data_IF_572162399017
#
_entry.id   IF_572162399017
#
_cell.length_a   1.000
_cell.length_b   1.000
_cell.length_c   1.000
_cell.angle_alpha   90.00
_cell.angle_beta   90.00
_cell.angle_gamma   90.00
#
_symmetry.space_group_name_H-M   'P 1'
#
loop_
_entity.id
_entity.type
_entity.pdbx_description
1 polymer ?
#
# COMPACT_ATOMS: atom_id res chain seq x y z
N UNK A 1 16.65 -19.40 44.91
CA UNK A 1 16.09 -17.81 44.27
C UNK A 1 15.06 -17.83 42.97
N UNK A 2 14.38 -16.53 43.50
CA UNK A 2 13.75 -16.22 42.59
C UNK A 2 14.41 -15.46 40.64
N UNK A 3 13.77 -16.26 39.91
CA UNK A 3 14.64 -16.36 38.77
C UNK A 3 14.18 -14.64 38.29
N UNK A 4 14.97 -13.92 37.21
CA UNK A 4 14.07 -13.12 36.52
C UNK A 4 13.32 -13.16 35.15
N UNK A 5 11.79 -12.26 35.23
CA UNK A 5 10.31 -12.44 34.59
C UNK A 5 11.26 -12.45 33.09
N UNK A 6 10.84 -12.97 32.35
CA UNK A 6 11.00 -12.99 30.72
C UNK A 6 11.15 -11.52 30.05
N UNK A 7 10.24 -10.69 30.79
CA UNK A 7 9.72 -9.25 30.20
C UNK A 7 10.52 -8.67 30.62
N UNK A 8 11.74 -8.41 32.04
CA UNK A 8 12.13 -8.16 32.37
C UNK A 8 13.75 -7.87 32.13
N UNK A 9 14.01 -9.28 31.03
CA UNK A 9 15.07 -9.49 30.15
C UNK A 9 14.82 -8.94 29.26
N UNK A 10 13.32 -8.93 28.41
CA UNK A 10 13.28 -7.81 27.31
C UNK A 10 13.09 -6.20 27.31
N UNK A 11 13.16 -5.83 28.59
CA UNK A 11 13.07 -4.53 28.48
C UNK A 11 14.51 -4.15 28.56
N UNK A 12 15.28 -4.57 29.39
CA UNK A 12 16.70 -4.23 29.24
C UNK A 12 17.58 -4.12 27.77
N UNK A 13 16.63 -4.95 26.71
CA UNK A 13 17.76 -5.01 25.40
C UNK A 13 17.20 -4.01 24.68
N UNK A 14 15.56 -3.76 25.03
CA UNK A 14 15.39 -2.36 24.35
C UNK A 14 14.98 -0.91 25.05
N UNK A 15 16.11 -1.01 25.89
CA UNK A 15 16.89 0.01 26.83
C UNK A 15 15.95 0.95 27.28
N UNK A 16 14.78 0.41 27.93
CA UNK A 16 13.20 0.89 29.14
C UNK A 16 13.53 0.76 30.41
N UNK A 17 14.87 0.16 30.98
CA UNK A 17 15.42 -0.08 32.10
C UNK A 17 15.55 1.31 32.73
N UNK A 18 15.92 1.60 33.83
CA UNK A 18 16.61 2.66 34.37
C UNK A 18 18.19 1.67 34.72
N UNK A 19 19.34 3.05 34.86
CA UNK A 19 20.47 2.22 35.04
C UNK A 19 20.77 1.25 36.26
N UNK A 20 19.75 1.53 37.45
CA UNK A 20 20.11 0.80 38.43
C UNK A 20 19.22 -0.22 38.27
N UNK A 21 18.23 -0.32 37.92
CA UNK A 21 17.51 -1.96 37.49
C UNK A 21 18.87 -2.76 36.45
N UNK A 22 18.86 -1.63 35.39
CA UNK A 22 19.93 -2.94 34.27
C UNK A 22 21.53 -3.05 35.56
N UNK A 23 21.81 -2.49 36.62
CA UNK A 23 22.68 -3.31 37.51
C UNK A 23 22.21 -4.50 38.59
N UNK A 24 20.95 -4.21 38.87
CA UNK A 24 20.44 -5.41 39.69
C UNK A 24 20.04 -6.94 38.72
N UNK A 25 19.62 -6.53 37.75
CA UNK A 25 19.96 -7.78 36.55
C UNK A 25 21.14 -8.26 36.67
N UNK A 26 22.15 -7.37 35.54
CA UNK A 26 23.21 -7.90 36.05
C UNK A 26 24.27 -8.72 36.13
N UNK A 27 23.88 -7.64 37.97
CA UNK A 27 24.73 -8.97 39.19
C UNK A 27 23.52 -10.21 39.39
N UNK A 28 22.63 -10.24 39.08
CA UNK A 28 21.83 -11.86 38.88
C UNK A 28 22.14 -12.33 38.25
N UNK A 29 22.05 -12.07 37.14
CA UNK A 29 22.77 -13.21 35.94
C UNK A 29 24.42 -13.65 36.18
N UNK A 30 25.03 -12.79 36.88
CA UNK A 30 26.41 -13.57 37.15
C UNK A 30 26.39 -14.25 38.47
N UNK A 31 25.48 -14.35 38.76
CA UNK A 31 25.05 -15.53 39.87
C UNK A 31 23.83 -16.70 39.43
N UNK A 32 23.42 -16.88 38.62
CA UNK A 32 22.08 -17.06 37.89
C UNK A 32 22.68 -17.96 36.19
N UNK A 33 23.05 -18.97 36.38
CA UNK A 33 23.00 -19.51 34.92
C UNK A 33 22.27 -19.56 34.17
N UNK A 34 21.48 -19.86 34.36
CA UNK A 34 19.52 -20.15 33.95
C UNK A 34 19.66 -18.84 33.07
N UNK A 35 19.32 -17.82 34.31
CA UNK A 35 18.89 -16.69 33.35
C UNK A 35 20.02 -15.88 33.01
N UNK A 36 21.22 -16.26 32.86
CA UNK A 36 22.49 -16.26 31.91
C UNK A 36 22.27 -16.29 30.63
N UNK A 37 21.67 -17.78 30.46
CA UNK A 37 21.34 -18.80 29.04
C UNK A 37 20.47 -17.77 28.46
N UNK A 38 19.61 -17.62 29.46
CA UNK A 38 17.99 -16.60 28.18
C UNK A 38 18.68 -15.35 27.93
N UNK A 39 19.45 -14.63 28.87
CA UNK A 39 20.17 -13.42 28.34
C UNK A 39 20.78 -13.08 27.51
N UNK A 40 21.70 -14.63 27.11
CA UNK A 40 23.17 -14.79 26.38
C UNK A 40 21.90 -14.88 24.69
N UNK A 41 20.77 -16.02 24.66
CA UNK A 41 19.89 -16.01 23.61
C UNK A 41 19.04 -14.80 22.99
N UNK A 42 18.52 -13.89 23.80
CA UNK A 42 18.30 -12.84 23.72
C UNK A 42 19.39 -11.70 23.14
N UNK A 43 20.73 -11.88 23.45
CA UNK A 43 21.58 -11.03 22.91
C UNK A 43 21.94 -11.34 21.37
N UNK A 44 21.84 -12.92 21.30
CA UNK A 44 21.76 -12.90 20.05
C UNK A 44 20.83 -12.36 19.31
N UNK A 45 19.31 -12.82 19.41
CA UNK A 45 18.30 -12.32 18.91
C UNK A 45 18.49 -10.79 18.44
N UNK A 46 18.88 -10.18 19.69
CA UNK A 46 18.71 -8.77 19.35
C UNK A 46 20.12 -8.20 18.44
N UNK A 47 21.03 -8.99 18.54
CA UNK A 47 22.04 -9.02 17.37
C UNK A 47 22.10 -8.89 16.16
N UNK A 48 20.96 -9.69 15.78
CA UNK A 48 20.37 -9.82 14.71
C UNK A 48 19.47 -9.02 13.69
N UNK A 49 18.87 -8.43 15.09
CA UNK A 49 17.90 -7.50 14.59
C UNK A 49 18.23 -6.02 14.84
N UNK A 50 19.37 -5.76 15.20
CA UNK A 50 20.29 -4.94 15.48
C UNK A 50 21.16 -4.57 14.32
N UNK A 51 20.65 -3.94 13.33
CA UNK A 51 20.77 -3.79 12.08
C UNK A 51 22.05 -3.07 12.16
N UNK A 52 23.21 -2.99 12.31
CA UNK A 52 24.46 -2.01 12.65
C UNK A 52 25.02 -1.12 11.38
N UNK A 53 24.70 -1.77 10.29
CA UNK A 53 25.05 -1.05 8.76
C UNK A 53 24.09 -0.37 8.42
N UNK A 54 23.12 0.51 9.30
CA UNK A 54 21.92 1.18 8.50
C UNK A 54 23.34 2.37 8.21
N UNK A 55 23.87 2.40 6.62
CA UNK A 55 24.19 3.70 6.13
C UNK A 55 23.41 5.09 6.66
N UNK A 56 24.36 6.28 7.01
CA UNK A 56 23.73 7.01 6.61
C UNK A 56 22.60 7.34 5.62
N UNK A 57 22.16 7.69 5.25
CA UNK A 57 21.03 8.22 4.33
C UNK A 57 21.60 9.22 4.03
N UNK A 58 21.84 9.56 2.82
CA UNK A 58 22.29 11.00 2.48
C UNK A 58 21.81 12.14 2.57
N UNK A 59 22.02 13.06 3.08
CA UNK A 59 20.90 14.16 3.45
C UNK A 59 20.01 14.29 1.74
N UNK A 60 20.43 14.19 0.52
CA UNK A 60 20.18 14.37 -0.88
C UNK A 60 18.71 13.31 -0.75
N UNK A 61 19.17 12.20 -0.40
CA UNK A 61 17.74 11.11 -0.48
C UNK A 61 16.50 11.72 0.54
N UNK A 62 17.15 12.30 1.77
CA UNK A 62 16.13 12.40 2.49
C UNK A 62 15.42 13.66 2.26
N UNK A 63 16.16 14.61 1.36
CA UNK A 63 15.12 15.78 1.36
C UNK A 63 14.54 15.32 -0.32
N UNK A 64 15.09 14.21 -0.28
CA UNK A 64 14.25 14.17 -2.13
C UNK A 64 13.03 13.60 -1.56
N UNK A 65 13.07 12.75 -0.36
CA UNK A 65 11.89 12.10 0.16
C UNK A 65 11.02 13.23 0.78
N UNK A 66 11.30 13.93 1.56
CA UNK A 66 10.64 15.37 1.94
C UNK A 66 10.04 16.21 0.65
N UNK A 67 11.02 16.20 -0.12
CA UNK A 67 10.23 17.06 -1.51
C UNK A 67 9.58 16.05 -2.42
N UNK A 68 9.50 14.90 -1.81
CA UNK A 68 8.12 14.03 -2.79
C UNK A 68 6.59 14.29 -2.41
N UNK A 69 7.10 14.11 -0.04
CA UNK A 69 5.82 15.00 0.25
C UNK A 69 5.50 15.54 0.31
N UNK A 70 6.18 16.92 0.59
CA UNK A 70 6.31 18.33 0.34
C UNK A 70 5.75 18.95 -1.03
N UNK A 71 5.94 17.90 -2.29
CA UNK A 71 5.43 19.04 -3.47
C UNK A 71 3.93 19.06 -2.85
N UNK A 72 3.67 20.16 -3.11
CA UNK A 72 1.98 21.04 -3.40
C UNK A 72 2.33 20.49 -4.84
N UNK A 73 1.22 20.17 -5.88
CA UNK A 73 1.43 20.19 -7.06
C UNK A 73 1.22 21.27 -7.46
N UNK A 74 2.82 22.29 -8.23
CA UNK A 74 2.37 23.19 -9.35
C UNK A 74 1.11 22.89 -9.81
N UNK A 75 0.12 23.42 -10.04
CA UNK A 75 -0.83 23.57 -10.69
C UNK A 75 -0.10 24.08 -12.52
N UNK A 76 0.04 23.31 -13.19
CA UNK A 76 0.37 23.88 -14.48
C UNK A 76 -0.86 23.83 -15.45
N UNK A 77 -0.75 25.04 -15.19
CA UNK A 77 -2.18 25.35 -16.16
C UNK A 77 -1.75 25.78 -17.52
N UNK A 78 -1.75 24.21 -18.23
CA UNK A 78 -2.26 23.97 -19.44
C UNK A 78 -3.23 23.32 -19.92
N UNK A 79 -4.30 23.97 -20.60
CA UNK A 79 -5.55 24.31 -21.14
C UNK A 79 -5.58 22.88 -22.02
N UNK A 80 -6.46 21.67 -21.17
CA UNK A 80 -7.21 21.21 -21.79
C UNK A 80 -8.26 20.89 -22.09
N UNK A 81 -8.86 20.84 -22.90
CA UNK A 81 -10.67 21.39 -23.07
C UNK A 81 -11.34 20.57 -21.67
N UNK A 82 -12.50 21.35 -21.39
CA UNK A 82 -13.09 20.60 -19.95
C UNK A 82 -14.33 20.11 -20.94
N UNK A 83 -14.53 18.64 -20.24
CA UNK A 83 -15.52 17.89 -20.84
C UNK A 83 -15.87 17.05 -19.31
N UNK A 84 -17.20 16.95 -19.28
CA UNK A 84 -18.25 16.42 -17.96
C UNK A 84 -16.96 15.53 -17.29
N UNK A 85 -17.28 15.37 -15.76
CA UNK A 85 -16.69 14.09 -15.25
C UNK A 85 -14.95 13.94 -14.33
N UNK A 86 -14.07 14.73 -14.51
CA UNK A 86 -13.32 14.99 -13.34
C UNK A 86 -13.35 14.57 -12.54
N UNK A 87 -12.19 14.32 -11.85
CA UNK A 87 -11.94 14.06 -10.35
C UNK A 87 -12.88 12.76 -9.71
N UNK A 88 -11.98 11.57 -9.48
CA UNK A 88 -10.93 11.91 -8.40
C UNK A 88 -9.90 10.74 -8.50
N UNK A 89 -8.91 10.63 -9.44
CA UNK A 89 -7.68 9.52 -9.28
C UNK A 89 -6.44 10.11 -8.48
N UNK A 90 -6.13 9.16 -7.86
CA UNK A 90 -5.57 9.40 -6.51
C UNK A 90 -4.74 8.90 -6.67
N UNK A 91 -4.01 7.80 -7.65
CA UNK A 91 -3.16 7.09 -7.18
C UNK A 91 -3.03 6.20 -8.84
N UNK A 92 -1.98 5.88 -9.95
CA UNK A 92 -1.53 5.13 -10.80
C UNK A 92 -0.05 4.39 -10.84
N UNK A 93 0.30 3.88 -10.38
CA UNK A 93 1.67 3.49 -10.61
C UNK A 93 2.57 3.32 -11.84
N UNK A 94 1.84 3.76 -13.38
CA UNK A 94 2.40 3.93 -13.93
C UNK A 94 3.01 5.36 -14.08
N UNK A 95 2.28 6.02 -13.38
CA UNK A 95 2.82 7.61 -13.15
C UNK A 95 4.12 7.51 -12.56
N UNK A 96 4.39 6.78 -11.44
CA UNK A 96 5.44 6.41 -10.59
C UNK A 96 6.68 6.23 -11.13
N UNK A 97 8.17 6.71 -10.85
CA UNK A 97 9.20 6.79 -10.98
C UNK A 97 10.13 5.08 -10.66
N UNK A 98 9.89 4.73 -11.49
CA UNK A 98 10.90 3.01 -11.79
C UNK A 98 11.24 2.46 -10.32
N UNK A 99 11.75 3.50 -9.35
CA UNK A 99 12.36 3.12 -8.01
C UNK A 99 11.32 2.85 -6.81
N UNK A 100 9.56 3.22 -7.09
CA UNK A 100 8.99 3.48 -6.29
C UNK A 100 7.89 2.17 -6.26
N UNK A 101 7.76 1.28 -5.77
CA UNK A 101 7.01 0.07 -5.19
C UNK A 101 6.16 -0.38 -6.98
N UNK A 102 6.71 -0.14 -7.89
CA UNK A 102 6.37 -0.56 -8.97
C UNK A 102 5.85 -2.20 -9.51
N UNK A 103 4.52 -2.38 -9.51
CA UNK A 103 3.99 -3.64 -9.71
C UNK A 103 4.35 -3.97 -10.91
N UNK A 104 5.73 -4.40 -11.60
CA UNK A 104 5.61 -5.25 -12.54
C UNK A 104 5.35 -4.91 -14.02
N UNK A 105 5.74 -5.24 -14.94
CA UNK A 105 5.77 -4.39 -16.44
C UNK A 105 4.59 -4.53 -17.31
N UNK A 106 3.91 -5.80 -16.75
CA UNK A 106 2.50 -6.02 -17.38
C UNK A 106 1.41 -5.74 -16.79
N UNK A 107 1.46 -5.31 -15.20
CA UNK A 107 -0.04 -4.45 -14.32
C UNK A 107 -0.02 -2.80 -14.46
N UNK A 108 -1.30 -2.77 -14.38
CA UNK A 108 -1.24 -1.36 -13.95
C UNK A 108 -2.47 -1.35 -12.88
N UNK A 109 -2.20 -0.33 -11.59
CA UNK A 109 -3.02 -0.13 -10.80
C UNK A 109 -3.28 1.20 -10.58
N UNK A 110 -4.39 1.91 -10.56
CA UNK A 110 -5.18 2.70 -10.25
C UNK A 110 -6.61 2.71 -9.41
N UNK A 111 -6.34 3.83 -8.47
CA UNK A 111 -7.00 4.35 -7.44
C UNK A 111 -8.11 5.84 -7.79
N UNK A 112 -9.47 5.14 -7.66
CA UNK A 112 -9.88 6.56 -7.59
C UNK A 112 -10.63 6.93 -6.20
N UNK A 113 -11.21 8.37 -6.31
CA UNK A 113 -12.24 8.04 -5.05
C UNK A 113 -13.69 9.13 -5.74
N UNK A 114 -14.50 9.03 -5.10
CA UNK A 114 -15.75 9.53 -5.44
C UNK A 114 -17.21 9.57 -4.29
N UNK A 115 -17.58 10.71 -4.04
CA UNK A 115 -18.47 11.00 -3.19
C UNK A 115 -18.64 10.07 -2.02
N UNK A 116 -17.11 9.80 -1.60
CA UNK A 116 -17.22 8.65 -0.37
C UNK A 116 -16.81 7.56 -0.44
N UNK A 117 -16.89 6.69 -1.79
CA UNK A 117 -16.58 6.01 -2.11
C UNK A 117 -15.01 5.77 -2.39
N UNK A 118 -14.22 5.10 -2.48
CA UNK A 118 -12.74 4.70 -3.11
C UNK A 118 -12.92 3.36 -4.17
N UNK A 119 -12.59 3.72 -5.10
CA UNK A 119 -12.50 2.46 -6.53
C UNK A 119 -10.85 2.12 -6.64
N UNK A 120 -10.46 0.40 -6.02
CA UNK A 120 -9.27 0.09 -6.34
C UNK A 120 -9.76 -0.41 -8.06
N UNK A 121 -8.95 -0.10 -9.28
CA UNK A 121 -9.00 -0.80 -10.02
C UNK A 121 -7.64 -1.25 -10.64
N UNK A 122 -7.25 -2.14 -10.97
CA UNK A 122 -6.14 -3.12 -12.12
C UNK A 122 -6.55 -3.67 -13.00
N UNK A 123 -5.72 -3.27 -14.02
CA UNK A 123 -5.52 -3.94 -15.35
C UNK A 123 -4.44 -4.70 -15.35
N UNK A 124 -4.72 -6.11 -15.83
CA UNK A 124 -3.22 -7.08 -16.17
C UNK A 124 -3.19 -7.33 -17.75
N UNK A 125 -2.35 -6.83 -18.58
CA UNK A 125 -2.03 -7.09 -20.13
C UNK A 125 -1.55 -8.04 -20.21
N UNK A 126 -2.26 -8.71 -21.06
CA UNK A 126 -2.13 -10.16 -21.71
C UNK A 126 -1.93 -10.10 -23.68
N UNK A 127 -0.83 -10.28 -24.16
CA UNK A 127 -1.29 -9.97 -25.12
C UNK A 127 -1.96 -8.58 -25.90
N UNK A 128 -2.64 -8.83 -26.50
CA UNK A 128 -3.62 -7.77 -26.98
C UNK A 128 -5.30 -7.71 -26.21
N UNK A 129 -4.92 -8.46 -25.49
CA UNK A 129 -6.31 -8.25 -24.34
C UNK A 129 -5.49 -8.20 -23.16
N UNK A 130 -6.74 -7.61 -22.16
CA UNK A 130 -6.46 -7.17 -20.50
C UNK A 130 -7.30 -8.17 -19.77
N UNK A 131 -7.02 -8.26 -18.16
CA UNK A 131 -8.11 -8.54 -17.44
C UNK A 131 -7.86 -7.06 -16.66
N UNK A 132 -9.68 -6.95 -16.41
CA UNK A 132 -9.83 -5.93 -15.15
C UNK A 132 -10.27 -6.71 -14.01
N UNK A 133 -9.83 -6.16 -13.10
CA UNK A 133 -10.20 -6.42 -11.58
C UNK A 133 -9.85 -5.14 -10.56
N UNK A 134 -11.28 -5.41 -9.69
CA UNK A 134 -11.15 -4.01 -8.76
C UNK A 134 -12.05 -4.39 -7.63
N UNK A 135 -11.72 -3.34 -6.83
CA UNK A 135 -12.64 -3.05 -5.49
C UNK A 135 -13.71 -2.17 -5.28
N UNK A 136 -14.62 -1.69 -4.92
CA UNK A 136 -15.23 -0.52 -4.26
C UNK A 136 -15.17 -0.92 -2.92
N UNK A 137 -14.96 0.16 -2.35
CA UNK A 137 -14.95 0.82 -1.05
C UNK A 137 -15.51 1.82 -0.74
N UNK A 138 -16.53 2.44 0.45
CA UNK A 138 -16.98 0.94 1.55
C UNK A 138 -18.08 0.04 0.17
N UNK A 139 -18.06 -1.38 0.42
CA UNK A 139 -18.73 -2.31 -0.04
C UNK A 139 -20.33 -1.75 -0.17
N UNK A 140 -21.00 -2.48 -1.12
CA UNK A 140 -22.39 -2.13 -1.83
C UNK A 140 -22.84 -3.26 -2.13
N UNK A 141 -24.20 -4.28 -1.42
CA UNK A 141 -24.70 -5.22 -1.99
C UNK A 141 -25.74 -4.42 -3.15
N UNK A 142 -25.34 -5.44 -4.09
CA UNK A 142 -25.98 -5.34 -5.42
C UNK A 142 -25.29 -4.32 -5.93
N UNK A 143 -24.41 -3.53 -6.15
CA UNK A 143 -23.17 -2.68 -6.97
C UNK A 143 -23.26 -3.30 -7.58
N UNK A 144 -23.49 -2.87 -9.14
CA UNK A 144 -22.86 -3.34 -10.23
C UNK A 144 -21.64 -2.61 -11.32
N UNK A 145 -20.61 -3.42 -11.67
CA UNK A 145 -19.40 -2.49 -12.45
C UNK A 145 -20.05 -2.83 -14.45
N UNK A 146 -19.37 -1.67 -14.70
CA UNK A 146 -19.38 -2.31 -16.19
C UNK A 146 -18.49 -1.26 -16.92
N UNK A 147 -17.66 -1.55 -18.56
CA UNK A 147 -17.27 -1.23 -19.06
C UNK A 147 -17.98 -1.15 -20.53
N UNK A 148 -17.71 0.45 -21.09
CA UNK A 148 -18.35 0.35 -21.96
C UNK A 148 -17.16 0.86 -22.87
N UNK A 149 -17.13 0.47 -24.40
CA UNK A 149 -16.53 1.00 -25.63
C UNK A 149 -17.65 0.93 -27.05
N UNK A 150 -17.39 0.02 -27.80
CA UNK A 150 -17.79 -0.45 -28.26
C UNK A 150 -19.30 -1.66 -28.14
N UNK A 151 -18.41 -2.02 -27.07
CA UNK A 151 -19.61 -3.32 -26.55
C UNK A 151 -19.27 -3.15 -25.47
N UNK A 152 -20.41 -3.27 -24.55
CA UNK A 152 -20.71 -2.88 -22.94
C UNK A 152 -20.72 -4.58 -22.28
N UNK A 153 -20.15 -4.69 -21.49
CA UNK A 153 -19.68 -6.41 -20.39
C UNK A 153 -20.41 -5.17 -19.09
N UNK A 154 -20.86 -6.15 -17.82
CA UNK A 154 -21.37 -5.66 -17.70
C UNK A 154 -21.16 -6.91 -15.72
N UNK A 155 -20.76 -7.09 -14.51
CA UNK A 155 -20.35 -7.62 -13.98
C UNK A 155 -21.18 -6.95 -12.47
N UNK A 156 -21.90 -8.36 -11.44
CA UNK A 156 -22.13 -8.12 -10.24
C UNK A 156 -20.92 -8.03 -9.12
N UNK A 157 -20.41 -6.72 -8.63
CA UNK A 157 -19.62 -6.78 -7.08
C UNK A 157 -20.52 -7.39 -6.17
N UNK A 158 -19.48 -8.75 -5.41
CA UNK A 158 -19.39 -9.78 -4.51
C UNK A 158 -19.61 -9.14 -3.13
N UNK A 159 -19.85 -9.60 -2.18
CA UNK A 159 -20.17 -9.64 -1.04
C UNK A 159 -18.98 -8.31 -0.59
N UNK A 160 -17.96 -8.00 -1.09
CA UNK A 160 -16.65 -7.51 -0.07
C UNK A 160 -16.25 -6.72 -1.28
N UNK A 161 -17.17 -6.13 -2.13
CA UNK A 161 -17.20 -4.91 -3.31
C UNK A 161 -16.47 -5.24 -4.00
N UNK A 162 -15.73 -6.37 -4.86
CA UNK A 162 -14.93 -7.13 -6.07
C UNK A 162 -15.55 -7.26 -7.17
N UNK A 163 -15.13 -6.80 -7.65
CA UNK A 163 -15.64 -6.95 -9.43
C UNK A 163 -14.37 -7.70 -10.55
N UNK A 164 -14.54 -8.72 -11.14
CA UNK A 164 -13.68 -9.13 -12.63
C UNK A 164 -14.77 -9.18 -13.25
N UNK A 165 -13.81 -8.57 -14.98
CA UNK A 165 -14.40 -9.03 -16.07
C UNK A 165 -13.84 -10.17 -16.57
N UNK A 166 -14.39 -10.69 -17.70
CA UNK A 166 -13.52 -11.65 -18.65
C UNK A 166 -12.28 -11.00 -19.34
N UNK A 167 -11.51 -11.59 -20.02
CA UNK A 167 -10.33 -10.84 -20.85
C UNK A 167 -11.11 -10.08 -21.46
N UNK A 168 -10.77 -8.49 -22.07
CA UNK A 168 -11.25 -7.68 -22.78
C UNK A 168 -9.99 -7.05 -23.58
N UNK A 169 -10.46 -6.88 -24.70
CA UNK A 169 -9.17 -6.50 -25.53
C UNK A 169 -8.76 -5.26 -25.40
N UNK A 170 -7.54 -4.47 -25.54
CA UNK A 170 -7.32 -3.32 -25.26
C UNK A 170 -7.63 -2.28 -25.79
N UNK A 171 -7.53 -1.59 -25.25
CA UNK A 171 -8.21 -0.30 -25.65
C UNK A 171 -9.24 1.41 -25.24
N UNK A 172 -10.06 1.83 -25.03
CA UNK A 172 -9.99 3.20 -24.32
C UNK A 172 -11.64 3.04 -23.83
N UNK A 173 -11.80 2.60 -22.59
CA UNK A 173 -13.02 2.34 -21.87
C UNK A 173 -14.06 3.63 -21.35
N UNK A 174 -14.74 3.57 -21.29
CA UNK A 174 -15.46 4.37 -19.77
C UNK A 174 -15.98 3.19 -19.08
N UNK A 175 -16.30 3.28 -17.57
CA UNK A 175 -16.54 2.36 -16.66
C UNK A 175 -17.05 2.92 -15.97
N UNK A 176 -18.31 2.19 -15.52
CA UNK A 176 -19.37 2.76 -14.12
C UNK A 176 -19.33 1.79 -13.27
N UNK A 177 -19.33 2.39 -12.27
CA UNK A 177 -20.12 1.77 -10.92
C UNK A 177 -21.14 1.70 -10.95
N UNK A 178 -22.32 1.03 -10.54
CA UNK A 178 -23.83 1.25 -10.12
C UNK A 178 -23.99 1.15 -8.47
N UNK A 179 -24.42 2.14 -7.69
CA UNK A 179 -24.51 1.78 -6.48
C UNK A 179 -25.84 2.39 -5.73
N UNK A 180 -27.01 1.57 -5.68
CA UNK A 180 -28.02 1.80 -5.56
C UNK A 180 -29.02 2.89 -6.86
N UNK A 181 -28.64 4.27 -6.40
CA UNK A 181 -29.08 5.09 -7.42
C UNK A 181 -28.24 5.88 -7.83
N UNK A 182 -26.79 5.69 -7.38
CA UNK A 182 -25.93 6.38 -7.51
C UNK A 182 -25.03 6.19 -8.76
N UNK A 183 -24.34 6.48 -9.61
CA UNK A 183 -23.43 6.03 -10.63
C UNK A 183 -22.26 6.74 -10.61
N UNK A 184 -21.42 6.04 -10.20
CA UNK A 184 -19.84 6.32 -10.47
C UNK A 184 -19.09 5.93 -11.83
N UNK A 185 -18.57 7.08 -11.77
CA UNK A 185 -18.34 7.20 -13.62
C UNK A 185 -17.16 7.53 -13.97
N UNK A 186 -15.88 7.12 -14.94
CA UNK A 186 -14.95 6.76 -14.93
C UNK A 186 -14.32 6.97 -16.79
N UNK A 187 -14.22 8.21 -17.20
CA UNK A 187 -14.31 8.32 -18.64
C UNK A 187 -12.92 7.95 -19.30
N UNK A 188 -13.26 7.56 -20.52
CA UNK A 188 -12.04 7.36 -21.45
C UNK A 188 -10.41 6.21 -20.27
N UNK A 189 -10.79 5.20 -19.57
CA UNK A 189 -9.30 4.79 -19.45
C UNK A 189 -8.89 3.84 -20.15
N UNK A 190 -7.59 4.31 -19.96
CA UNK A 190 -6.57 3.21 -20.96
C UNK A 190 -6.90 1.80 -20.55
N UNK A 191 -7.16 0.82 -21.30
CA UNK A 191 -6.53 -0.22 -20.83
C UNK A 191 -5.74 -0.94 -21.99
N UNK A 192 -4.41 0.25 -21.98
CA UNK A 192 -3.15 -0.30 -22.64
C UNK A 192 -2.33 0.32 -22.55
N UNK A 193 -0.82 -0.23 -23.04
CA UNK A 193 0.63 0.58 -22.49
C UNK A 193 0.76 1.88 -23.67
#
# INVERSE_FOLDING_TARGET
>A
MKHIEFERLVEKFERRLSDQENGEIDAHIAECSDCGIKSAKLADFFAYSDIKDLERVPQAVTAGILNIYQRRPVRTDIAVPQTGGHDFLIFDDWQMAVNERYSGLDTRQMLYRFKGYDIDLRIELISDQCRLTGQLFPESIGATAEISSNQTQTTTLNKFGEFAFDLVPQGVYDFRISVGKEDLWIEKVPLQN
#
